data_IF_385905075583
#
_entry.id   IF_385905075583
#
_cell.length_a   1.000
_cell.length_b   1.000
_cell.length_c   1.000
_cell.angle_alpha   90.00
_cell.angle_beta   90.00
_cell.angle_gamma   90.00
#
_symmetry.space_group_name_H-M   'P 1'
#
loop_
_entity.id
_entity.type
_entity.pdbx_description
1 polymer ?
#
# COMPACT_ATOMS: atom_id res chain seq x y z
N UNK A 1 -12.16 26.93 -60.57
CA UNK A 1 -12.92 25.97 -59.77
C UNK A 1 -12.72 26.12 -58.40
N UNK A 2 -13.36 26.39 -57.34
CA UNK A 2 -13.35 26.96 -56.54
C UNK A 2 -13.32 24.99 -55.54
N UNK A 3 -12.42 24.34 -54.68
CA UNK A 3 -12.96 23.78 -53.79
C UNK A 3 -12.23 23.86 -52.12
N UNK A 4 -13.61 24.62 -51.56
CA UNK A 4 -13.48 24.42 -50.22
C UNK A 4 -12.79 23.71 -49.16
N UNK A 5 -11.61 23.61 -48.90
CA UNK A 5 -11.11 22.72 -48.36
C UNK A 5 -11.75 23.11 -46.65
N UNK A 6 -13.36 22.04 -45.87
CA UNK A 6 -13.49 22.45 -44.43
C UNK A 6 -12.72 22.64 -43.20
N UNK A 7 -12.55 23.67 -42.64
CA UNK A 7 -11.80 23.57 -41.68
C UNK A 7 -12.58 22.66 -39.88
N UNK A 8 -11.96 22.00 -39.82
CA UNK A 8 -12.30 21.19 -38.57
C UNK A 8 -12.61 22.11 -37.42
N UNK A 9 -13.84 22.09 -37.50
CA UNK A 9 -14.83 22.55 -35.99
C UNK A 9 -14.19 22.57 -34.65
N UNK A 10 -12.68 22.59 -33.96
CA UNK A 10 -12.61 22.70 -32.74
C UNK A 10 -13.73 22.83 -31.93
N UNK A 11 -13.86 21.57 -31.06
CA UNK A 11 -15.24 21.67 -30.18
C UNK A 11 -14.76 22.15 -29.14
N UNK A 12 -14.99 23.18 -28.35
CA UNK A 12 -14.37 23.78 -27.40
C UNK A 12 -15.03 22.78 -26.72
N UNK A 13 -14.68 21.34 -26.22
CA UNK A 13 -14.86 20.86 -24.73
C UNK A 13 -14.39 21.43 -23.71
N UNK A 14 -15.59 22.13 -22.99
CA UNK A 14 -15.45 22.46 -21.79
C UNK A 14 -13.99 21.97 -21.06
N UNK A 15 -13.11 22.66 -20.78
CA UNK A 15 -12.03 22.43 -20.13
C UNK A 15 -12.77 22.09 -18.65
N UNK A 16 -13.05 21.24 -18.31
CA UNK A 16 -13.49 20.56 -17.34
C UNK A 16 -12.53 21.06 -16.11
N UNK A 17 -12.88 21.72 -14.95
CA UNK A 17 -11.67 21.71 -13.73
C UNK A 17 -11.32 19.95 -13.67
N UNK A 18 -9.59 20.27 -14.36
CA UNK A 18 -8.81 18.39 -14.07
C UNK A 18 -8.55 18.87 -12.30
N UNK A 19 -10.09 18.65 -11.74
CA UNK A 19 -9.82 18.90 -10.70
C UNK A 19 -8.74 19.48 -9.87
N UNK A 20 -8.16 20.03 -8.99
CA UNK A 20 -7.26 20.12 -8.34
C UNK A 20 -6.27 18.44 -7.62
N UNK A 21 -6.64 18.02 -7.33
CA UNK A 21 -6.50 16.63 -6.87
C UNK A 21 -6.00 15.72 -8.27
N UNK A 22 -6.06 15.74 -9.61
CA UNK A 22 -5.78 15.64 -10.33
C UNK A 22 -4.08 15.91 -10.63
N UNK A 23 -3.92 17.12 -10.27
CA UNK A 23 -2.73 17.84 -10.41
C UNK A 23 -1.89 17.47 -9.68
N UNK A 24 -2.60 17.61 -8.91
CA UNK A 24 -1.55 17.30 -6.93
C UNK A 24 -1.10 15.46 -7.11
N UNK A 25 -2.08 14.91 -7.83
CA UNK A 25 -1.73 13.49 -8.20
C UNK A 25 -0.23 13.24 -9.17
N UNK A 26 -0.02 14.66 -9.94
CA UNK A 26 1.25 14.57 -10.48
C UNK A 26 2.02 15.22 -9.93
N UNK A 27 2.34 16.06 -9.18
CA UNK A 27 3.55 16.66 -8.50
C UNK A 27 4.02 16.12 -7.31
N UNK A 28 3.35 14.65 -6.93
CA UNK A 28 3.40 13.78 -5.73
C UNK A 28 4.24 12.49 -6.58
N UNK A 29 5.43 11.93 -6.12
CA UNK A 29 5.89 10.63 -6.37
C UNK A 29 4.54 10.11 -6.37
N UNK A 30 4.39 8.73 -7.46
CA UNK A 30 3.47 8.11 -7.39
C UNK A 30 3.44 7.03 -5.54
N UNK A 31 2.30 7.39 -4.65
CA UNK A 31 2.54 6.58 -3.59
C UNK A 31 2.78 5.37 -4.18
N UNK A 32 4.24 4.78 -3.59
CA UNK A 32 4.32 3.67 -4.18
C UNK A 32 3.61 2.40 -3.61
N UNK A 33 2.97 2.51 -2.24
CA UNK A 33 1.88 1.68 -2.27
C UNK A 33 0.88 2.72 -1.25
N UNK A 34 -0.58 3.21 -1.73
CA UNK A 34 -1.43 3.80 -0.44
C UNK A 34 -1.78 3.00 0.58
N UNK A 35 -1.48 1.76 0.41
CA UNK A 35 -1.86 0.38 1.24
C UNK A 35 -1.15 0.62 2.63
N UNK A 36 -0.02 0.36 1.81
CA UNK A 36 1.63 0.74 2.93
C UNK A 36 2.04 1.95 3.83
N UNK A 37 1.35 3.16 2.67
CA UNK A 37 1.48 4.26 3.47
C UNK A 37 0.58 4.68 4.35
N UNK A 38 -0.93 4.05 4.14
CA UNK A 38 -2.01 4.45 5.43
C UNK A 38 -1.61 3.33 6.54
N UNK A 39 -0.99 2.26 6.58
CA UNK A 39 -0.29 1.50 7.59
C UNK A 39 1.21 1.67 8.42
N UNK A 40 2.03 2.65 7.77
CA UNK A 40 2.53 3.61 7.87
C UNK A 40 2.32 4.38 9.29
N UNK A 41 0.91 5.50 8.64
CA UNK A 41 0.57 6.01 9.50
C UNK A 41 -0.02 5.40 10.83
N UNK A 42 -0.90 4.53 10.76
CA UNK A 42 -1.65 3.84 11.48
C UNK A 42 -3.19 3.89 11.16
N UNK A 43 -3.63 4.21 10.09
CA UNK A 43 -4.53 4.33 9.58
C UNK A 43 -5.47 3.21 8.86
N UNK A 44 -6.05 2.31 9.88
CA UNK A 44 -6.63 0.76 10.28
C UNK A 44 -8.09 0.89 9.07
N UNK A 45 -8.55 2.08 9.15
CA UNK A 45 -10.16 2.15 8.24
C UNK A 45 -9.69 2.34 7.36
N UNK A 46 -9.12 3.56 6.92
CA UNK A 46 -8.11 3.63 5.44
C UNK A 46 -7.62 2.76 4.83
N UNK A 47 -6.56 1.67 5.41
CA UNK A 47 -6.13 0.22 5.26
C UNK A 47 -7.73 -0.68 4.94
N UNK A 48 -8.37 -0.72 5.50
CA UNK A 48 -9.87 -1.55 5.28
C UNK A 48 -10.29 -0.99 4.07
N UNK A 49 -10.65 0.49 3.63
CA UNK A 49 -11.31 0.78 2.51
C UNK A 49 -10.58 0.63 1.53
N UNK A 50 -8.90 0.57 1.48
CA UNK A 50 -8.74 0.38 0.21
C UNK A 50 -8.31 -0.95 -0.38
N UNK A 51 -8.26 -1.98 0.92
CA UNK A 51 -8.25 -3.60 0.81
C UNK A 51 -9.70 -3.69 -0.10
N UNK A 52 -10.84 -3.33 0.46
CA UNK A 52 -12.12 -3.23 -0.26
C UNK A 52 -12.00 -2.99 -1.27
N UNK A 53 -11.55 -2.04 -1.93
CA UNK A 53 -11.61 -1.42 -3.20
C UNK A 53 -10.48 -2.10 -3.90
N UNK A 54 -9.93 -3.33 -3.78
CA UNK A 54 -8.87 -4.49 -4.34
C UNK A 54 -7.79 -3.61 -4.69
N UNK A 55 -7.16 -2.62 -3.58
CA UNK A 55 -5.78 -2.41 -3.61
C UNK A 55 -4.81 -4.09 -3.06
N UNK A 56 -3.69 -3.94 -3.61
CA UNK A 56 -2.61 -5.18 -3.54
C UNK A 56 -2.29 -4.43 -1.80
N UNK A 57 -2.94 -5.85 -1.11
CA UNK A 57 -2.38 -6.01 0.16
C UNK A 57 -0.95 -5.99 0.61
N UNK A 58 0.01 -6.52 -0.50
CA UNK A 58 1.70 -7.02 -0.82
C UNK A 58 2.10 -5.91 -1.55
N UNK A 59 1.53 -4.68 -1.84
CA UNK A 59 2.35 -3.12 -2.33
C UNK A 59 3.44 -2.78 -1.15
N UNK A 60 4.48 -2.49 -1.54
CA UNK A 60 5.59 -1.98 -0.60
C UNK A 60 6.05 -0.75 -1.11
N UNK A 61 6.21 -0.03 0.06
CA UNK A 61 6.75 1.33 0.07
C UNK A 61 8.59 0.97 -0.41
N UNK A 62 9.48 2.36 -1.44
CA UNK A 62 9.83 2.16 -1.95
C UNK A 62 11.25 1.52 -1.04
N UNK A 63 11.03 1.21 0.35
CA UNK A 63 11.84 0.51 1.09
C UNK A 63 11.92 -0.47 1.10
N UNK A 64 10.82 -0.84 0.36
CA UNK A 64 10.62 -2.41 0.49
C UNK A 64 9.16 -2.99 1.96
N UNK A 65 9.24 -2.09 2.49
CA UNK A 65 8.47 -2.46 3.89
C UNK A 65 6.82 -2.41 2.87
N UNK A 66 6.13 -3.52 3.22
CA UNK A 66 4.84 -3.58 3.25
C UNK A 66 4.02 -3.43 4.43
N UNK A 67 2.40 -2.92 4.23
CA UNK A 67 2.03 -3.19 5.60
C UNK A 67 1.67 -3.74 6.91
N UNK A 68 1.97 -4.92 6.59
CA UNK A 68 2.37 -6.05 7.56
C UNK A 68 3.79 -5.87 8.18
N UNK A 69 4.97 -5.09 7.67
CA UNK A 69 5.72 -5.01 8.37
C UNK A 69 5.30 -3.82 8.99
N UNK A 70 5.09 -2.66 8.97
CA UNK A 70 4.72 -1.41 9.64
C UNK A 70 3.82 -1.73 10.89
N UNK A 71 2.73 -2.72 10.42
CA UNK A 71 1.94 -3.49 11.98
C UNK A 71 2.38 -4.07 12.61
N UNK A 72 3.45 -4.82 12.35
CA UNK A 72 4.83 -5.60 12.87
C UNK A 72 5.76 -5.18 14.08
N UNK A 73 6.27 -3.69 13.29
CA UNK A 73 7.35 -3.11 13.73
C UNK A 73 6.44 -1.90 14.88
N UNK A 74 5.18 -1.75 14.87
CA UNK A 74 4.20 -0.79 15.71
C UNK A 74 3.58 -1.89 16.60
N UNK A 75 3.70 -2.83 16.49
CA UNK A 75 2.80 -3.72 17.57
C UNK A 75 1.39 -3.82 17.03
N UNK A 76 0.92 -3.36 16.21
CA UNK A 76 -0.40 -3.58 16.11
C UNK A 76 -1.28 -4.63 15.69
N UNK A 77 -1.29 -5.58 16.58
CA UNK A 77 -2.11 -6.71 16.51
C UNK A 77 -3.60 -6.84 15.44
N UNK A 78 -4.27 -5.86 15.67
CA UNK A 78 -5.01 -5.51 14.80
C UNK A 78 -5.04 -5.10 13.08
N UNK A 79 -4.61 -4.18 12.81
CA UNK A 79 -3.66 -4.38 11.47
C UNK A 79 -3.23 -5.79 11.09
N UNK A 80 -2.50 -6.41 12.08
CA UNK A 80 -1.75 -7.24 11.33
C UNK A 80 -2.91 -8.57 11.03
N UNK A 81 -4.05 -8.60 11.74
CA UNK A 81 -4.96 -9.65 12.06
C UNK A 81 -5.66 -9.56 10.91
N UNK A 82 -5.70 -8.29 10.22
CA UNK A 82 -6.63 -7.71 8.87
C UNK A 82 -6.01 -8.09 7.94
N UNK A 83 -4.66 -7.47 8.11
CA UNK A 83 -3.80 -7.89 6.59
C UNK A 83 -3.14 -9.23 6.44
N UNK A 84 -3.60 -10.18 7.00
CA UNK A 84 -3.17 -11.50 7.49
C UNK A 84 -4.75 -12.37 7.08
N UNK A 85 -5.59 -11.85 7.29
CA UNK A 85 -6.76 -12.08 6.68
C UNK A 85 -7.07 -12.11 5.27
N UNK A 86 -6.53 -10.66 5.06
CA UNK A 86 -6.23 -10.17 3.64
C UNK A 86 -5.58 -10.59 2.40
N UNK A 87 -4.80 -11.60 3.55
CA UNK A 87 -3.71 -12.10 2.42
C UNK A 87 -2.22 -11.90 1.97
N UNK A 88 -2.14 -10.93 2.88
CA UNK A 88 -1.08 -10.03 3.22
C UNK A 88 0.43 -11.58 3.78
N UNK A 89 1.30 -10.97 2.51
CA UNK A 89 2.47 -12.61 2.53
C UNK A 89 3.26 -12.20 4.18
N UNK A 90 3.48 -13.09 4.46
CA UNK A 90 4.15 -12.95 5.67
C UNK A 90 6.05 -13.65 5.70
N UNK A 91 6.50 -13.60 4.45
CA UNK A 91 7.49 -13.94 4.19
C UNK A 91 8.31 -12.59 3.63
N UNK A 92 7.27 -11.39 2.88
CA UNK A 92 8.18 -10.39 2.22
C UNK A 92 9.49 -10.15 3.03
N UNK A 93 10.13 -9.77 2.07
CA UNK A 93 11.60 -8.81 3.11
C UNK A 93 11.99 -7.36 2.64
N UNK A 94 12.29 -6.20 3.91
CA UNK A 94 12.43 -5.22 3.69
C UNK A 94 13.49 -5.28 2.86
N UNK A 95 13.97 -4.14 1.67
CA UNK A 95 15.01 -3.86 0.92
C UNK A 95 16.14 -4.05 1.72
N UNK A 96 16.20 -3.25 3.21
CA UNK A 96 17.25 -2.74 3.55
C UNK A 96 17.15 -3.43 4.61
N UNK A 97 18.14 -4.03 5.14
CA UNK A 97 18.44 -5.04 6.36
C UNK A 97 17.67 -6.30 6.01
N UNK A 98 16.89 -7.03 4.96
CA UNK A 98 16.19 -7.89 4.80
C UNK A 98 15.36 -8.39 6.15
N UNK A 99 14.46 -7.80 6.63
CA UNK A 99 13.74 -8.18 7.71
C UNK A 99 12.61 -8.42 7.02
N UNK A 100 11.78 -9.53 8.04
CA UNK A 100 10.60 -10.19 7.30
C UNK A 100 9.66 -9.55 8.80
N UNK A 101 8.18 -9.24 8.62
CA UNK A 101 7.45 -9.30 9.46
C UNK A 101 7.69 -10.46 11.02
N UNK A 102 8.21 -11.21 10.74
CA UNK A 102 8.67 -11.97 11.69
C UNK A 102 9.37 -11.29 12.63
N UNK A 103 10.76 -10.51 12.21
CA UNK A 103 11.78 -9.92 12.56
C UNK A 103 11.00 -9.03 13.40
N UNK A 104 10.29 -7.64 12.87
CA UNK A 104 9.58 -6.17 13.19
C UNK A 104 8.88 -6.63 14.58
N UNK A 105 8.15 -7.74 14.19
CA UNK A 105 7.20 -8.53 15.18
C UNK A 105 7.75 -8.59 16.84
N UNK A 106 8.88 -9.32 16.78
CA UNK A 106 10.24 -9.89 17.82
C UNK A 106 10.44 -8.32 18.47
N UNK A 107 11.10 -7.75 17.50
CA UNK A 107 11.57 -5.94 17.61
C UNK A 107 10.26 -5.21 18.34
N UNK A 108 9.43 -5.30 18.27
CA UNK A 108 8.20 -4.60 18.58
C UNK A 108 7.49 -5.22 20.06
N UNK A 109 8.09 -6.43 20.62
CA UNK A 109 7.68 -7.64 21.52
C UNK A 109 6.51 -7.60 21.05
N UNK A 110 5.56 -7.86 20.62
CA UNK A 110 3.88 -8.36 20.22
C UNK A 110 4.07 -9.29 19.98
N UNK A 111 4.37 -10.71 21.32
CA UNK A 111 3.81 -12.11 21.46
C UNK A 111 2.72 -12.47 20.83
N UNK A 112 1.63 -11.60 20.17
CA UNK A 112 0.25 -11.70 19.31
C UNK A 112 0.70 -11.84 17.76
N UNK A 113 1.16 -10.86 17.82
CA UNK A 113 1.93 -10.85 16.12
C UNK A 113 2.82 -11.81 15.51
N UNK A 114 4.12 -12.14 16.39
CA UNK A 114 4.57 -12.95 16.52
C UNK A 114 3.75 -14.44 16.23
N UNK A 115 2.85 -14.96 16.97
CA UNK A 115 2.10 -16.02 17.43
C UNK A 115 1.38 -15.87 15.62
N UNK A 116 0.41 -15.05 15.21
CA UNK A 116 -0.42 -14.68 14.12
C UNK A 116 0.64 -14.59 12.77
N UNK A 117 1.34 -14.46 12.56
CA UNK A 117 2.63 -14.41 11.86
C UNK A 117 3.03 -15.72 11.81
N UNK A 118 3.39 -16.50 12.93
CA UNK A 118 3.74 -18.08 12.48
C UNK A 118 2.92 -18.91 12.24
N UNK A 119 1.69 -18.64 12.76
CA UNK A 119 0.26 -19.43 12.52
C UNK A 119 -0.14 -19.32 11.04
N UNK A 120 0.15 -18.17 10.26
CA UNK A 120 0.02 -18.13 9.13
C UNK A 120 1.00 -18.40 8.19
N UNK A 121 2.10 -19.06 8.75
CA UNK A 121 3.00 -19.99 7.92
C UNK A 121 4.59 -19.56 8.13
N UNK A 122 4.77 -18.34 8.89
CA UNK A 122 6.25 -17.48 8.66
C UNK A 122 7.23 -18.65 9.35
N UNK A 123 8.65 -18.36 8.54
CA UNK A 123 9.63 -19.72 8.45
C UNK A 123 10.58 -18.57 10.23
N UNK A 124 10.16 -19.77 11.27
CA UNK A 124 11.38 -19.10 12.17
C UNK A 124 12.42 -18.79 12.34
N UNK A 125 13.37 -20.13 11.29
CA UNK A 125 14.25 -19.85 10.89
C UNK A 125 14.58 -18.58 10.47
N UNK A 126 13.87 -18.38 9.65
CA UNK A 126 14.17 -16.48 9.13
C UNK A 126 14.50 -15.45 9.75
N UNK A 127 14.47 -15.65 11.30
CA UNK A 127 14.60 -14.50 12.31
C UNK A 127 16.00 -14.10 12.48
#
# INVERSE_FOLDING_TARGET
MQKTVKQPSARVGSLGVLSLTLLLLALTPPPESPVADAAMRGQADVVRSLLSDGADVNAAHGDGMTALHWAAERGDAEMAEMLIYSGASVHGVTRIGQYTPLHLAGRSGSDRIVKMVIDAGADVSAM
#
